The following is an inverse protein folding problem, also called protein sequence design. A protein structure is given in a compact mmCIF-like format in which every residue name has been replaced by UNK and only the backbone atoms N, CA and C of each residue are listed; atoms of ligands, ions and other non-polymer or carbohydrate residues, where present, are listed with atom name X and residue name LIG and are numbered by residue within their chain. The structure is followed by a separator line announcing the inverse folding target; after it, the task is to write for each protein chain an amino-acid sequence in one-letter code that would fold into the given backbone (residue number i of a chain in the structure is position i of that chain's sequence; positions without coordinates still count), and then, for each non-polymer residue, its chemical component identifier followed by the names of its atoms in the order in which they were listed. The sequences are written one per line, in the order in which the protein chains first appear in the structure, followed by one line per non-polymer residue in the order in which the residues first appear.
data_IF_176494419804
#
_entry.id   IF_176494419804
#
_cell.length_a   1.000
_cell.length_b   1.000
_cell.length_c   1.000
_cell.angle_alpha   90.00
_cell.angle_beta   90.00
_cell.angle_gamma   90.00
#
_symmetry.space_group_name_H-M   'P 1'
#
loop_
_entity.id
_entity.type
_entity.pdbx_description
1 polymer ?
#
# COMPACT_ATOMS: atom_id res chain seq x y z
N UNK A 1 12.37 -17.59 -45.78
CA UNK A 1 13.22 -16.80 -45.03
C UNK A 1 11.92 -16.40 -44.19
N UNK A 2 11.11 -16.73 -42.81
CA UNK A 2 10.09 -17.20 -42.29
C UNK A 2 10.37 -16.06 -41.15
N UNK A 3 10.26 -15.14 -41.18
CA UNK A 3 10.28 -14.15 -40.05
C UNK A 3 9.57 -14.76 -38.96
N UNK A 4 10.32 -14.63 -37.64
CA UNK A 4 9.70 -15.54 -36.49
C UNK A 4 8.82 -14.02 -35.98
N UNK A 5 7.61 -14.31 -35.26
CA UNK A 5 6.71 -13.07 -35.00
C UNK A 5 7.41 -12.92 -33.64
N UNK A 6 7.92 -11.41 -33.01
CA UNK A 6 8.60 -10.92 -32.24
C UNK A 6 6.87 -11.55 -30.70
N UNK A 7 7.15 -11.77 -29.42
CA UNK A 7 6.21 -11.77 -28.44
C UNK A 7 5.67 -10.67 -27.79
N UNK A 8 4.43 -10.35 -28.29
CA UNK A 8 3.93 -8.76 -27.64
C UNK A 8 3.96 -9.38 -26.31
N UNK A 9 4.71 -9.03 -25.62
CA UNK A 9 4.23 -9.17 -24.24
C UNK A 9 2.93 -7.99 -23.94
N UNK A 10 1.86 -8.57 -23.44
CA UNK A 10 0.80 -8.54 -22.65
C UNK A 10 0.98 -7.58 -21.69
N UNK A 11 0.84 -6.32 -21.35
CA UNK A 11 0.70 -5.44 -20.80
C UNK A 11 0.13 -6.43 -19.13
N UNK A 12 0.53 -6.43 -18.58
CA UNK A 12 -0.35 -7.08 -17.12
C UNK A 12 -2.02 -6.65 -16.75
N UNK A 13 -2.89 -7.44 -17.24
CA UNK A 13 -4.06 -7.12 -16.79
C UNK A 13 -4.36 -7.07 -15.50
N UNK A 14 -4.16 -5.97 -14.76
CA UNK A 14 -5.19 -5.57 -13.14
C UNK A 14 -6.22 -5.33 -13.44
N UNK A 15 -6.70 -5.68 -12.28
CA UNK A 15 -8.18 -5.91 -12.12
C UNK A 15 -8.74 -4.69 -11.29
N UNK A 16 -7.50 -3.84 -10.61
CA UNK A 16 -7.45 -2.19 -10.58
C UNK A 16 -7.12 -1.89 -10.90
N UNK A 17 -7.66 -0.86 -11.55
CA UNK A 17 -6.55 0.08 -12.44
C UNK A 17 -5.61 0.92 -11.75
N UNK A 18 -5.90 0.65 -10.35
CA UNK A 18 -4.75 1.81 -9.63
C UNK A 18 -4.64 1.25 -8.29
N UNK A 19 -3.67 1.58 -7.66
CA UNK A 19 -3.24 2.03 -6.08
C UNK A 19 -5.09 2.52 -5.34
N UNK A 20 -5.48 3.28 -5.76
CA UNK A 20 -6.55 4.36 -5.34
C UNK A 20 -7.77 3.20 -5.53
N UNK A 21 -8.08 2.31 -6.51
CA UNK A 21 -9.15 2.08 -6.93
C UNK A 21 -9.06 0.59 -5.91
N UNK A 22 -7.60 0.21 -5.53
CA UNK A 22 -7.52 -0.83 -4.72
C UNK A 22 -7.68 -0.71 -3.07
N UNK A 23 -7.54 0.71 -3.10
CA UNK A 23 -7.46 1.02 -1.29
C UNK A 23 -8.75 1.46 -1.13
N UNK A 24 -9.63 1.97 -1.93
CA UNK A 24 -11.18 2.43 -2.01
C UNK A 24 -12.74 1.45 -2.39
N UNK A 25 -12.15 0.34 -2.83
CA UNK A 25 -12.71 -0.07 -3.40
C UNK A 25 -13.03 -1.93 -2.83
N UNK A 26 -11.97 -1.83 -2.40
CA UNK A 26 -11.33 -3.46 -1.99
C UNK A 26 -10.64 -3.18 -0.15
N UNK A 27 -9.74 -3.14 -0.30
CA UNK A 27 -8.85 -2.56 1.48
C UNK A 27 -9.72 -1.76 2.41
N UNK A 28 -9.73 -0.40 1.94
CA UNK A 28 -11.17 0.24 3.02
C UNK A 28 -12.17 -0.64 3.32
N UNK A 29 -13.21 -1.49 2.28
CA UNK A 29 -13.89 -2.17 2.60
C UNK A 29 -13.69 -3.72 3.33
N UNK A 30 -12.39 -3.81 3.18
CA UNK A 30 -12.44 -5.66 3.61
C UNK A 30 -11.93 -5.24 5.02
N UNK A 31 -11.10 -4.05 5.47
CA UNK A 31 -10.39 -3.96 6.98
C UNK A 31 -11.69 -3.34 7.90
N UNK A 32 -11.77 -4.54 8.95
CA UNK A 32 -12.82 -4.04 10.07
C UNK A 32 -11.81 -3.74 11.00
N UNK A 33 -11.38 -2.89 11.64
CA UNK A 33 -10.48 -2.58 12.67
C UNK A 33 -11.11 -1.39 13.41
N UNK A 34 -10.81 -1.27 14.93
CA UNK A 34 -11.00 -0.17 15.67
C UNK A 34 -10.10 0.77 15.21
N UNK A 35 -10.06 1.58 14.61
CA UNK A 35 -9.41 2.87 14.49
C UNK A 35 -9.57 4.23 15.07
N UNK A 36 -9.14 4.30 16.14
CA UNK A 36 -9.90 5.66 16.82
C UNK A 36 -8.50 6.91 17.16
N UNK A 37 -6.94 6.44 16.37
CA UNK A 37 -6.27 7.01 16.51
C UNK A 37 -4.98 6.92 17.72
N UNK A 38 -5.61 5.76 18.94
CA UNK A 38 -4.88 5.54 20.08
C UNK A 38 -4.12 4.36 19.65
N UNK A 39 -4.81 3.58 19.41
CA UNK A 39 -4.63 1.63 19.27
C UNK A 39 -4.18 1.26 17.76
N UNK A 40 -4.80 2.25 16.78
CA UNK A 40 -4.69 2.16 15.71
C UNK A 40 -4.78 3.62 14.60
N UNK A 41 -4.30 4.23 14.02
CA UNK A 41 -4.69 4.82 13.10
C UNK A 41 -4.63 4.78 11.26
N UNK A 42 -5.00 5.61 10.79
CA UNK A 42 -5.47 6.23 9.39
C UNK A 42 -5.53 7.39 8.97
N UNK A 43 -4.61 7.68 8.06
CA UNK A 43 -4.81 9.09 7.12
C UNK A 43 -6.00 8.94 6.03
N UNK A 44 -7.18 9.59 6.29
CA UNK A 44 -7.97 9.53 4.48
C UNK A 44 -7.33 10.20 3.26
N UNK A 45 -6.20 10.85 3.76
CA UNK A 45 -5.46 11.48 2.31
C UNK A 45 -4.12 10.99 2.14
N UNK A 46 -4.40 9.25 2.58
CA UNK A 46 -3.05 8.48 2.66
C UNK A 46 -1.96 8.72 1.53
N UNK A 47 -2.20 9.11 0.26
CA UNK A 47 -1.64 9.68 -0.90
C UNK A 47 -0.54 10.82 -0.47
N UNK A 48 -1.00 11.68 0.31
CA UNK A 48 0.16 12.62 1.12
C UNK A 48 1.05 12.03 1.54
N UNK A 49 1.35 11.09 1.82
CA UNK A 49 2.51 10.00 2.43
C UNK A 49 3.37 9.31 1.40
N UNK A 50 4.74 9.76 1.38
CA UNK A 50 5.32 8.96 0.94
C UNK A 50 5.45 7.62 0.86
N UNK A 51 5.76 7.26 2.01
CA UNK A 51 5.86 5.94 2.81
C UNK A 51 4.76 5.12 2.32
N UNK A 52 3.45 5.83 2.64
CA UNK A 52 2.19 4.98 2.90
C UNK A 52 1.53 4.69 1.19
N UNK A 53 1.99 5.42 0.22
CA UNK A 53 2.23 5.52 -1.30
C UNK A 53 2.60 4.37 -1.39
N UNK A 54 4.31 4.35 -0.77
CA UNK A 54 4.96 2.99 -1.48
C UNK A 54 4.23 1.27 -1.50
N UNK A 55 4.46 1.93 -0.17
CA UNK A 55 3.37 -0.08 1.17
C UNK A 55 2.36 -0.37 0.42
N UNK A 56 1.09 0.86 0.29
CA UNK A 56 -0.02 0.34 -0.07
C UNK A 56 0.36 -0.08 -1.93
N UNK A 57 0.85 0.61 -2.75
CA UNK A 57 1.06 -0.02 -3.86
C UNK A 57 1.74 -1.20 -4.02
N UNK A 58 2.76 -1.58 -3.17
CA UNK A 58 3.51 -2.83 -3.25
C UNK A 58 2.27 -4.10 -2.87
N UNK A 59 1.30 -3.45 -1.77
CA UNK A 59 0.08 -4.70 -1.48
C UNK A 59 -0.84 -4.89 -2.62
N UNK A 60 -0.90 -3.86 -3.17
CA UNK A 60 -1.97 -3.72 -4.46
C UNK A 60 -0.85 -4.82 -5.32
N UNK A 61 0.23 -4.58 -5.72
CA UNK A 61 0.85 -5.15 -7.06
C UNK A 61 0.71 -6.62 -6.38
N UNK A 62 1.67 -7.06 -4.95
CA UNK A 62 1.29 -8.32 -4.26
C UNK A 62 -0.13 -9.08 -4.82
N UNK A 63 -1.32 -8.23 -4.62
CA UNK A 63 -2.59 -9.09 -4.78
C UNK A 63 -3.43 -9.36 -5.93
N UNK A 64 -2.73 -8.05 -6.78
CA UNK A 64 -2.88 -8.75 -8.24
C UNK A 64 -1.98 -10.01 -8.87
N UNK A 65 -1.37 -10.34 -8.12
CA UNK A 65 -0.15 -11.34 -8.62
C UNK A 65 -1.01 -12.60 -8.08
N UNK A 66 -0.78 -12.02 -6.73
CA UNK A 66 -1.75 -13.88 -5.85
C UNK A 66 -3.19 -14.12 -5.97
N UNK A 67 -3.72 -13.07 -6.48
CA UNK A 67 -5.48 -13.39 -6.95
C UNK A 67 -5.89 -14.49 -7.84
N UNK A 68 -4.76 -14.06 -8.90
CA UNK A 68 -4.87 -15.51 -9.79
C UNK A 68 -4.08 -17.22 -9.17
N UNK A 69 -3.67 -17.14 -7.91
CA UNK A 69 -3.48 -18.47 -7.72
C UNK A 69 -5.22 -18.86 -6.98
N UNK A 70 -5.88 -19.46 -6.94
CA UNK A 70 -6.97 -19.94 -5.86
C UNK A 70 -6.80 -20.88 -5.37
N UNK A 71 -5.84 -21.22 -4.97
CA UNK A 71 -5.62 -22.57 -3.68
C UNK A 71 -5.07 -21.80 -2.94
N UNK A 72 -3.79 -21.02 -2.65
CA UNK A 72 -3.52 -20.73 -1.42
C UNK A 72 -2.80 -18.87 -1.57
N UNK A 73 -3.34 -18.11 -2.57
CA UNK A 73 -2.59 -17.01 -3.09
C UNK A 73 -3.31 -16.37 -2.52
N UNK A 74 -4.64 -15.95 -1.42
CA UNK A 74 -5.05 -15.18 -0.98
C UNK A 74 -4.42 -14.62 0.63
N UNK A 75 -4.27 -16.33 0.95
CA UNK A 75 -3.91 -16.79 2.41
C UNK A 75 -2.34 -15.98 2.40
N UNK A 76 -1.57 -16.41 1.49
CA UNK A 76 -0.17 -15.67 1.08
C UNK A 76 0.16 -14.49 0.68
N UNK A 77 -0.82 -13.73 0.51
CA UNK A 77 -1.58 -12.42 0.40
C UNK A 77 -1.31 -11.66 1.54
N UNK A 78 -2.14 -12.09 2.53
CA UNK A 78 -2.74 -12.08 3.87
C UNK A 78 -1.45 -12.18 4.64
N UNK A 79 -0.86 -12.69 5.50
CA UNK A 79 -0.05 -13.36 5.68
C UNK A 79 1.45 -12.45 5.09
N UNK A 80 1.81 -12.18 4.28
CA UNK A 80 2.96 -12.15 3.79
C UNK A 80 2.86 -10.70 3.53
N UNK A 81 1.97 -9.54 3.00
CA UNK A 81 2.00 -8.33 2.39
C UNK A 81 1.09 -7.26 3.51
N UNK A 82 0.09 -8.08 3.08
CA UNK A 82 -0.93 -7.03 3.76
C UNK A 82 -0.91 -6.94 5.48
N UNK A 83 -1.21 -7.81 6.32
CA UNK A 83 -0.61 -8.00 7.49
C UNK A 83 0.54 -7.15 7.92
N UNK A 84 1.67 -7.64 7.18
CA UNK A 84 2.83 -6.49 7.45
C UNK A 84 2.84 -5.17 7.39
N UNK A 85 2.29 -4.61 6.30
CA UNK A 85 2.17 -3.43 5.96
C UNK A 85 1.17 -2.76 6.52
N UNK A 86 -0.10 -3.29 6.98
CA UNK A 86 -0.96 -2.53 7.97
C UNK A 86 -0.63 -2.74 9.18
N UNK A 87 0.20 -3.21 9.63
CA UNK A 87 0.90 -3.33 10.84
C UNK A 87 1.51 -1.95 11.08
N UNK A 88 2.75 -1.65 10.26
CA UNK A 88 2.84 -0.53 10.02
C UNK A 88 2.26 0.67 9.73
N UNK A 89 1.65 0.82 8.77
CA UNK A 89 0.55 1.98 8.41
C UNK A 89 -0.14 2.15 9.04
N UNK A 90 -0.88 1.29 10.16
CA UNK A 90 -1.99 1.57 11.25
C UNK A 90 -1.34 1.99 12.79
N UNK A 91 0.05 1.72 12.72
CA UNK A 91 0.86 2.16 13.96
C UNK A 91 0.61 3.60 14.28
N UNK A 92 0.07 3.64 15.77
CA UNK A 92 0.05 5.48 15.83
C UNK A 92 1.25 5.97 16.13
N UNK A 93 1.85 5.36 16.97
CA UNK A 93 3.26 6.03 16.80
C UNK A 93 4.65 5.69 16.51
N UNK A 94 4.54 5.21 15.57
CA UNK A 94 5.82 4.69 14.57
C UNK A 94 5.35 4.82 12.73
N UNK A 95 4.39 4.60 12.67
CA UNK A 95 3.46 4.68 11.54
C UNK A 95 3.57 5.76 10.64
N UNK A 96 3.33 5.91 9.34
CA UNK A 96 3.83 7.03 8.50
C UNK A 96 2.16 8.19 8.80
N UNK A 97 1.68 7.56 9.26
CA UNK A 97 -0.18 8.15 9.47
C UNK A 97 0.32 8.44 11.38
N UNK A 98 1.33 8.42 12.28
CA UNK A 98 1.39 8.11 13.82
C UNK A 98 1.19 10.01 13.91
N UNK A 99 1.26 11.52 13.51
CA UNK A 99 0.61 12.52 13.33
C UNK A 99 -0.74 13.07 12.62
N UNK A 100 -1.29 11.89 11.88
CA UNK A 100 -2.78 12.06 11.90
C UNK A 100 -3.32 11.33 12.45
N UNK A 101 -5.20 11.98 12.67
CA UNK A 101 -5.70 11.35 13.21
C UNK A 101 -7.03 11.22 13.11
N UNK A 102 -7.72 10.35 12.88
CA UNK A 102 -9.62 9.84 12.57
C UNK A 102 -10.37 11.03 12.69
N UNK A 103 -10.13 11.87 13.88
CA UNK A 103 -10.84 12.98 14.07
C UNK A 103 -11.02 14.43 13.92
N UNK A 104 -8.99 14.40 13.61
CA UNK A 104 -8.58 15.51 13.47
C UNK A 104 -8.16 15.70 11.83
N UNK A 105 -7.70 14.77 11.61
CA UNK A 105 -7.53 14.80 9.85
C UNK A 105 -6.56 14.20 9.45
N UNK A 106 -5.86 15.28 8.65
CA UNK A 106 -4.65 14.67 7.67
C UNK A 106 -3.72 15.81 8.40
N UNK A 107 -2.16 15.66 8.60
CA UNK A 107 -1.35 16.47 8.92
C UNK A 107 -0.18 16.37 7.61
N UNK A 108 -0.17 17.69 7.00
CA UNK A 108 0.64 17.55 5.92
C UNK A 108 2.02 17.12 5.89
N UNK A 109 3.00 17.54 6.55
CA UNK A 109 4.08 16.90 6.95
C UNK A 109 4.56 17.25 8.54
N UNK A 110 4.28 16.04 8.92
CA UNK A 110 4.75 16.14 10.61
C UNK A 110 6.33 15.53 10.75
N UNK A 111 6.39 15.20 10.05
CA UNK A 111 8.01 14.39 9.92
C UNK A 111 9.18 14.55 8.80
N UNK A 112 10.01 15.13 9.36
CA UNK A 112 11.14 15.62 8.22
C UNK A 112 11.53 14.42 7.42
N UNK A 113 11.93 13.78 6.16
CA UNK A 113 13.21 13.45 5.52
C UNK A 113 14.11 12.84 6.38
N UNK A 114 14.15 11.65 5.82
CA UNK A 114 15.45 10.76 6.89
C UNK A 114 16.71 11.69 6.14
N UNK A 115 17.77 12.05 7.26
CA UNK A 115 19.01 12.68 7.08
C UNK A 115 20.02 11.91 6.39
N UNK A 116 20.07 12.83 5.46
CA UNK A 116 21.14 12.16 4.19
C UNK A 116 22.63 13.24 4.27
N UNK A 117 23.63 12.73 4.35
CA UNK A 117 25.15 13.50 3.89
C UNK A 117 24.68 13.81 2.82
N UNK A 118 25.33 14.88 1.61
CA UNK A 118 25.66 14.76 0.77
C UNK A 118 26.50 13.85 0.22
N UNK A 119 26.19 13.38 -1.14
CA UNK A 119 26.96 12.40 -1.30
C UNK A 119 28.45 12.69 -1.86
N UNK A 120 29.93 12.49 -1.29
CA UNK A 120 30.86 12.80 -1.47
C UNK A 120 31.67 12.72 -2.73
N UNK A 121 32.20 13.60 -3.63
CA UNK A 121 32.67 13.26 -4.82
C UNK A 121 33.68 12.59 -5.41
#
# INVERSE_FOLDING_TARGET
MTAAAEPTEEEPQFYFADVYAFVSDYLAQMIRRRVNGTSTTWCPTWWEHPEAGARLSAMWLAWEHLRQDPALGMSTWWLHHADPHLRILMDPDNGPFAACSPKDGHTAYPFDPLPVDARPE
#
